data_IF_632072107331
#
_entry.id   IF_632072107331
#
_cell.length_a   1.000
_cell.length_b   1.000
_cell.length_c   1.000
_cell.angle_alpha   90.00
_cell.angle_beta   90.00
_cell.angle_gamma   90.00
#
_symmetry.space_group_name_H-M   'P 1'
#
loop_
_entity.id
_entity.type
_entity.pdbx_description
1 polymer ?
#
# COMPACT_ATOMS: atom_id res chain seq x y z
N UNK A 1 21.13 -4.24 7.21
CA UNK A 1 19.66 -4.70 7.70
C UNK A 1 18.87 -5.18 5.66
N UNK A 2 18.72 -6.40 5.54
CA UNK A 2 18.30 -6.56 4.29
C UNK A 2 16.40 -5.95 4.21
N UNK A 3 16.20 -6.22 2.96
CA UNK A 3 15.06 -5.81 2.90
C UNK A 3 13.68 -6.07 3.45
N UNK A 4 13.92 -7.32 3.75
CA UNK A 4 12.67 -8.32 4.36
C UNK A 4 12.36 -7.41 5.68
N UNK A 5 14.01 -7.24 6.39
CA UNK A 5 13.52 -7.25 8.12
C UNK A 5 13.28 -5.64 8.32
N UNK A 6 13.47 -4.67 7.20
CA UNK A 6 12.65 -3.12 6.90
C UNK A 6 11.13 -3.56 6.61
N UNK A 7 11.06 -4.32 5.79
CA UNK A 7 9.40 -4.62 5.71
C UNK A 7 8.84 -5.52 6.97
N UNK A 8 9.69 -5.98 7.35
CA UNK A 8 9.32 -6.52 8.80
C UNK A 8 8.93 -5.40 9.98
N UNK A 9 9.51 -4.35 10.33
CA UNK A 9 9.84 -3.29 11.30
C UNK A 9 8.82 -2.36 10.90
N UNK A 10 8.75 -2.31 9.56
CA UNK A 10 7.45 -1.40 8.60
C UNK A 10 6.21 -2.03 9.03
N UNK A 11 5.84 -3.58 8.79
CA UNK A 11 4.60 -3.87 9.47
C UNK A 11 4.63 -3.61 11.20
N UNK A 12 5.12 -4.11 11.83
CA UNK A 12 5.26 -3.33 13.32
C UNK A 12 4.55 -2.17 13.47
N UNK A 13 5.51 -1.24 13.05
CA UNK A 13 5.39 0.05 12.83
C UNK A 13 3.98 0.29 12.53
N UNK A 14 3.12 -0.43 11.20
CA UNK A 14 2.16 0.08 10.62
C UNK A 14 1.17 -0.85 11.90
N UNK A 15 1.51 -1.84 12.27
CA UNK A 15 0.87 -2.35 14.08
C UNK A 15 0.42 -1.44 15.13
N UNK A 16 1.91 -1.13 15.68
CA UNK A 16 1.54 -0.28 16.32
C UNK A 16 0.96 1.56 16.00
N UNK A 17 1.45 2.14 15.02
CA UNK A 17 0.90 3.11 14.55
C UNK A 17 -0.85 3.35 14.11
N UNK A 18 -1.60 2.36 14.08
CA UNK A 18 -2.93 2.13 13.29
C UNK A 18 -3.72 0.96 14.17
N UNK A 19 -3.08 0.45 14.81
CA UNK A 19 -4.07 0.00 16.32
C UNK A 19 -5.33 0.55 16.66
N UNK A 20 -4.54 2.12 16.86
CA UNK A 20 -5.41 2.91 17.37
C UNK A 20 -6.23 4.13 16.54
N UNK A 21 -6.37 3.94 15.40
CA UNK A 21 -7.02 4.73 14.41
C UNK A 21 -7.50 4.42 13.22
N UNK A 22 -8.46 3.39 13.18
CA UNK A 22 -9.92 3.40 12.21
C UNK A 22 -9.75 1.64 11.47
N UNK A 23 -11.06 1.15 11.27
CA UNK A 23 -11.24 -0.12 10.12
C UNK A 23 -9.77 -1.37 10.33
N UNK A 24 -10.77 -2.38 11.19
CA UNK A 24 -10.08 -4.12 11.22
C UNK A 24 -10.29 -4.59 9.79
N UNK A 25 -9.83 -4.25 8.45
CA UNK A 25 -10.19 -4.39 7.24
C UNK A 25 -8.92 -4.44 6.38
N UNK A 26 -8.47 -6.27 6.50
CA UNK A 26 -7.51 -6.40 5.88
C UNK A 26 -6.99 -6.28 4.44
N UNK A 27 -8.00 -6.32 3.77
CA UNK A 27 -8.19 -5.38 2.47
C UNK A 27 -7.28 -4.21 2.19
N UNK A 28 -7.47 -3.23 3.28
CA UNK A 28 -6.68 -2.07 2.88
C UNK A 28 -5.50 -2.22 3.27
N UNK A 29 -4.92 -3.17 4.29
CA UNK A 29 -3.40 -3.41 4.35
C UNK A 29 -2.46 -4.11 3.22
N UNK A 30 -3.71 -4.78 2.39
CA UNK A 30 -3.08 -5.02 1.28
C UNK A 30 -3.03 -4.59 -0.06
N UNK A 31 -3.94 -3.14 -0.29
CA UNK A 31 -3.57 -2.40 -0.93
C UNK A 31 -2.51 -1.17 -0.38
N UNK A 32 -2.20 -1.02 0.72
CA UNK A 32 -1.41 -0.28 1.12
C UNK A 32 0.60 -1.06 0.72
N UNK A 33 0.62 -2.11 1.02
CA UNK A 33 1.14 -3.14 0.74
C UNK A 33 1.67 -3.34 -0.52
N UNK A 34 0.50 -3.45 -1.62
CA UNK A 34 0.79 -2.90 -3.36
C UNK A 34 1.49 -1.99 -3.60
N UNK A 35 0.67 -1.17 -2.98
CA UNK A 35 1.46 0.41 -3.40
C UNK A 35 2.92 0.94 -2.72
N UNK A 36 3.54 0.15 -1.51
CA UNK A 36 4.66 -0.11 -1.07
C UNK A 36 6.05 -0.53 -1.88
N UNK A 37 5.45 -1.72 -2.62
CA UNK A 37 5.79 -2.88 -3.57
C UNK A 37 6.11 -2.14 -4.75
N UNK A 38 5.01 -1.66 -5.22
CA UNK A 38 4.91 -1.20 -6.79
C UNK A 38 6.09 -0.18 -6.91
N UNK A 39 6.30 1.26 -5.74
CA UNK A 39 7.30 2.08 -5.72
C UNK A 39 8.63 1.53 -5.60
N UNK A 40 8.90 0.16 -4.66
CA UNK A 40 9.74 -0.26 -5.43
C UNK A 40 10.50 -0.99 -6.32
N UNK A 41 9.63 -1.73 -7.06
CA UNK A 41 9.34 -2.41 -8.15
C UNK A 41 10.19 -0.88 -9.41
N UNK A 42 9.50 0.04 -9.59
CA UNK A 42 9.78 1.17 -10.17
C UNK A 42 11.15 1.72 -10.20
N UNK A 43 11.41 1.79 -8.62
CA UNK A 43 12.70 2.52 -8.42
C UNK A 43 14.04 0.98 -8.69
N UNK A 44 14.17 0.05 -9.67
CA UNK A 44 14.71 -0.62 -9.98
C UNK A 44 15.50 -1.66 -8.88
N UNK A 45 14.66 -2.05 -7.38
CA UNK A 45 14.34 -2.69 -6.36
C UNK A 45 14.19 -3.97 -7.20
N UNK A 46 14.78 -5.07 -7.54
CA UNK A 46 14.65 -6.19 -8.30
C UNK A 46 13.69 -6.72 -6.66
N UNK A 47 12.51 -6.60 -6.70
CA UNK A 47 11.88 -7.79 -5.70
C UNK A 47 12.10 -8.91 -5.70
N UNK A 48 12.67 -9.80 -4.87
CA UNK A 48 13.39 -11.32 -4.85
C UNK A 48 12.34 -12.02 -5.77
N UNK A 49 12.85 -12.12 -6.73
CA UNK A 49 11.20 -12.71 -7.90
C UNK A 49 10.18 -11.90 -8.17
N UNK A 50 9.65 -11.31 -9.28
CA UNK A 50 8.43 -10.74 -9.71
C UNK A 50 7.00 -11.69 -9.79
N UNK A 51 7.40 -12.89 -9.96
CA UNK A 51 6.21 -13.48 -9.33
C UNK A 51 6.17 -14.72 -7.55
N UNK A 52 7.85 -14.01 -7.16
CA UNK A 52 8.08 -14.47 -6.05
C UNK A 52 6.83 -13.45 -5.12
N UNK A 53 5.67 -13.71 -4.85
CA UNK A 53 5.20 -13.07 -3.59
C UNK A 53 6.14 -12.99 -2.67
N UNK A 54 6.18 -11.74 -2.10
CA UNK A 54 7.42 -11.40 -1.12
C UNK A 54 7.50 -13.00 -0.46
N UNK A 55 9.00 -13.35 0.41
CA UNK A 55 8.87 -14.36 0.77
C UNK A 55 7.56 -14.70 1.97
N UNK A 56 7.55 -13.47 2.46
CA UNK A 56 7.13 -13.41 4.11
C UNK A 56 5.37 -13.67 3.76
N UNK A 57 5.04 -12.63 2.96
CA UNK A 57 3.50 -13.02 2.47
C UNK A 57 3.19 -14.36 1.47
N UNK A 58 3.99 -15.20 0.77
CA UNK A 58 4.15 -16.39 1.00
C UNK A 58 4.49 -17.31 1.66
N UNK A 59 4.57 -17.15 2.87
CA UNK A 59 5.03 -18.06 3.92
C UNK A 59 3.47 -17.84 4.79
N UNK A 60 3.23 -16.27 4.58
CA UNK A 60 1.53 -15.93 5.15
C UNK A 60 0.34 -16.54 4.60
N UNK A 61 0.30 -16.66 3.27
CA UNK A 61 -0.35 -16.80 2.17
C UNK A 61 -0.44 -18.61 2.36
N UNK A 62 0.55 -19.33 2.68
CA UNK A 62 0.57 -20.79 2.62
C UNK A 62 0.03 -20.92 4.08
N UNK A 63 0.54 -20.77 5.27
CA UNK A 63 0.25 -20.47 6.68
C UNK A 63 -1.34 -20.64 6.47
N UNK A 64 -1.62 -19.54 6.03
CA UNK A 64 -2.94 -18.96 6.32
C UNK A 64 -4.07 -20.35 5.51
N UNK A 65 -3.72 -20.36 3.92
CA UNK A 65 -3.76 -22.06 3.52
C UNK A 65 -4.14 -23.33 4.18
N UNK A 66 -3.16 -23.55 4.74
CA UNK A 66 -2.79 -24.89 5.44
C UNK A 66 -4.22 -24.68 6.74
N UNK A 67 -3.95 -23.24 7.24
CA UNK A 67 -4.72 -23.52 8.91
C UNK A 67 -6.00 -23.43 8.47
N UNK A 68 -6.62 -23.36 7.86
CA UNK A 68 -7.92 -23.03 6.87
C UNK A 68 -8.38 -24.43 6.10
N UNK A 69 -7.26 -25.54 5.95
CA UNK A 69 -7.37 -26.43 4.98
C UNK A 69 -7.80 -26.16 3.24
N UNK A 70 -7.61 -24.55 2.81
CA UNK A 70 -7.81 -24.27 1.35
C UNK A 70 -6.98 -24.45 0.29
N UNK A 71 -6.90 -25.27 -0.87
CA UNK A 71 -6.25 -25.60 -1.87
C UNK A 71 -6.76 -24.52 -2.73
N UNK A 72 -8.16 -23.80 -3.05
CA UNK A 72 -8.40 -23.55 -3.97
C UNK A 72 -7.02 -21.76 -4.00
N UNK A 73 -7.27 -21.29 -5.39
CA UNK A 73 -6.60 -19.88 -5.73
C UNK A 73 -7.49 -18.31 -5.57
N UNK A 74 -7.82 -18.39 -4.06
CA UNK A 74 -8.31 -17.51 -3.65
C UNK A 74 -7.40 -16.45 -2.89
N UNK A 75 -7.60 -15.22 -2.57
CA UNK A 75 -6.97 -14.21 -1.85
C UNK A 75 -6.93 -15.22 -0.33
N UNK A 76 -5.14 -14.97 0.46
CA UNK A 76 -6.00 -15.10 1.95
C UNK A 76 -6.59 -13.93 2.54
N UNK A 77 -6.96 -12.97 2.30
CA UNK A 77 -7.65 -12.00 2.49
C UNK A 77 -9.35 -12.62 2.36
N UNK A 78 -9.55 -13.09 1.22
CA UNK A 78 -11.32 -14.00 1.35
C UNK A 78 -11.06 -15.32 2.11
N UNK A 79 -10.12 -16.09 2.15
CA UNK A 79 -9.83 -17.23 3.00
C UNK A 79 -9.93 -16.99 4.51
N UNK A 80 -9.44 -15.79 5.16
CA UNK A 80 -9.45 -15.64 6.73
C UNK A 80 -11.23 -14.78 6.95
N UNK A 81 -11.44 -13.63 5.68
CA UNK A 81 -12.98 -12.94 5.67
C UNK A 81 -14.15 -13.93 5.57
N UNK A 82 -13.65 -14.95 5.24
CA UNK A 82 -14.79 -16.20 4.55
C UNK A 82 -15.26 -17.07 6.15
N UNK A 83 -13.89 -17.70 7.08
CA UNK A 83 -13.79 -18.35 7.84
C UNK A 83 -14.33 -17.34 9.51
N UNK A 84 -13.90 -16.24 9.53
CA UNK A 84 -14.28 -15.34 10.33
C UNK A 84 -15.63 -14.72 10.62
N UNK A 85 -16.26 -14.28 11.88
CA UNK A 85 -17.59 -14.34 12.03
C UNK A 85 -18.13 -12.77 11.79
N UNK A 86 -16.67 -11.95 11.87
CA UNK A 86 -16.79 -10.44 11.88
C UNK A 86 -15.30 -9.80 11.15
N UNK A 87 -15.35 -8.67 10.80
CA UNK A 87 -14.16 -8.34 10.47
C UNK A 87 -12.78 -7.96 11.45
N UNK A 88 -13.34 -7.35 12.82
CA UNK A 88 -12.63 -7.36 13.83
C UNK A 88 -11.59 -9.03 14.49
N UNK A 89 -12.48 -9.83 14.18
CA UNK A 89 -11.80 -11.27 14.43
C UNK A 89 -10.96 -11.92 12.69
N UNK A 90 -11.45 -10.87 11.87
CA UNK A 90 -10.50 -11.20 10.69
C UNK A 90 -9.27 -11.12 11.22
N UNK A 91 -9.18 -9.27 10.98
CA UNK A 91 -8.57 -8.67 11.64
C UNK A 91 -7.01 -9.24 12.56
N UNK A 92 -8.11 -9.51 13.74
CA UNK A 92 -6.96 -10.57 14.84
C UNK A 92 -6.36 -11.72 14.22
N UNK A 93 -6.86 -12.32 13.45
CA UNK A 93 -6.56 -13.47 12.79
C UNK A 93 -5.50 -13.73 12.01
N UNK A 94 -5.86 -12.47 11.31
CA UNK A 94 -4.62 -11.91 10.34
C UNK A 94 -3.57 -11.43 10.79
N UNK A 95 -3.42 -10.70 12.22
CA UNK A 95 -2.15 -10.29 12.39
C UNK A 95 -1.48 -11.74 13.74
N UNK A 96 -2.66 -12.36 14.14
CA UNK A 96 -1.82 -13.54 14.72
C UNK A 96 -1.29 -14.39 13.52
N UNK A 97 -1.70 -14.55 12.57
CA UNK A 97 -0.78 -15.46 11.97
C UNK A 97 0.45 -14.61 11.59
N UNK A 98 0.36 -13.14 11.05
CA UNK A 98 1.45 -12.67 10.97
C UNK A 98 2.62 -12.78 11.82
N UNK A 99 2.19 -13.01 13.10
CA UNK A 99 3.35 -13.01 14.41
C UNK A 99 3.79 -14.20 14.20
N UNK A 100 2.87 -15.28 13.75
CA UNK A 100 3.47 -16.58 13.92
C UNK A 100 4.67 -17.03 12.81
N UNK A 101 4.52 -16.37 11.18
CA UNK A 101 4.77 -16.46 10.51
C UNK A 101 6.58 -15.53 10.80
N UNK A 102 6.02 -14.03 11.35
CA UNK A 102 7.43 -13.33 11.79
C UNK A 102 8.27 -14.24 12.39
N UNK A 103 7.82 -14.80 13.84
CA UNK A 103 8.65 -15.46 14.40
C UNK A 103 9.44 -16.86 14.53
N UNK A 104 8.48 -17.65 12.88
CA UNK A 104 9.41 -18.60 12.34
C UNK A 104 10.06 -18.12 11.44
N UNK A 105 10.25 -17.07 10.80
CA UNK A 105 10.91 -16.49 9.83
C UNK A 105 12.15 -15.65 10.55
N UNK A 106 11.92 -14.96 11.83
CA UNK A 106 12.93 -14.86 12.20
C UNK A 106 14.06 -15.85 13.49
N UNK A 107 13.47 -17.09 13.69
CA UNK A 107 14.01 -18.09 14.28
C UNK A 107 15.11 -18.81 12.80
N UNK A 108 14.34 -18.94 11.86
CA UNK A 108 15.44 -19.44 10.66
C UNK A 108 16.01 -18.05 10.06
N UNK A 109 15.93 -17.07 10.57
CA UNK A 109 17.04 -16.15 9.74
C UNK A 109 18.38 -15.92 11.10
N UNK A 110 18.10 -16.04 12.09
CA UNK A 110 19.27 -16.06 13.02
C UNK A 110 19.77 -17.24 13.05
N UNK A 111 19.49 -18.37 12.90
CA UNK A 111 19.77 -19.22 12.32
C UNK A 111 21.00 -19.39 11.50
N UNK A 112 20.18 -18.84 10.26
CA UNK A 112 21.42 -18.55 9.32
C UNK A 112 22.43 -17.51 9.52
N UNK A 113 22.23 -16.73 10.00
CA UNK A 113 23.17 -16.10 10.10
C UNK A 113 24.30 -16.46 11.28
N UNK A 114 23.91 -17.64 12.03
CA UNK A 114 24.99 -18.32 12.92
C UNK A 114 25.94 -19.49 11.99
N UNK A 115 25.24 -19.46 10.76
CA UNK A 115 25.96 -20.07 10.20
C UNK A 115 26.21 -19.50 8.70
N UNK A 116 26.24 -18.45 8.22
CA UNK A 116 27.09 -18.00 7.15
C UNK A 116 27.41 -16.49 7.59
N UNK A 117 28.64 -15.96 8.39
CA UNK A 117 29.43 -14.89 8.67
C UNK A 117 29.54 -13.97 7.11
N UNK A 118 29.12 -13.69 6.24
CA UNK A 118 29.15 -12.37 5.05
C UNK A 118 28.00 -12.25 4.45
N UNK A 119 27.57 -11.25 4.46
CA UNK A 119 26.78 -10.59 3.04
C UNK A 119 27.10 -8.76 3.04
N UNK A 120 27.28 -8.26 2.34
CA UNK A 120 27.65 -6.67 2.18
C UNK A 120 26.78 -6.62 1.34
N UNK A 121 26.18 -5.54 1.95
CA UNK A 121 24.76 -4.73 1.00
C UNK A 121 25.76 -3.36 -0.34
N UNK A 122 25.02 -4.14 -1.54
CA UNK A 122 25.53 -3.13 -2.74
C UNK A 122 23.71 -2.55 -2.38
N UNK A 123 23.85 -0.95 -2.73
CA UNK A 123 22.81 -0.45 -3.25
C UNK A 123 23.45 0.21 -4.12
N UNK A 124 22.33 0.49 -5.46
CA UNK A 124 22.11 0.81 -6.81
C UNK A 124 21.98 2.31 -6.42
N UNK A 125 23.39 3.29 -6.31
CA UNK A 125 23.59 4.69 -6.35
C UNK A 125 23.21 5.41 -7.58
N UNK A 126 22.07 5.84 -7.17
CA UNK A 126 21.56 6.65 -8.56
C UNK A 126 20.71 7.76 -8.08
N UNK A 127 21.17 8.93 -7.85
CA UNK A 127 20.00 10.31 -8.27
C UNK A 127 19.38 10.41 -9.15
N UNK A 128 18.33 10.03 -9.10
CA UNK A 128 17.05 10.82 -10.21
C UNK A 128 16.06 10.72 -9.61
N UNK A 129 16.09 12.62 -9.66
CA UNK A 129 14.96 13.26 -9.35
C UNK A 129 13.57 12.49 -9.54
N UNK A 130 12.65 12.48 -8.85
CA UNK A 130 11.26 11.81 -9.15
C UNK A 130 10.38 13.12 -9.98
N UNK A 131 9.93 12.58 -10.95
CA UNK A 131 9.45 13.48 -12.08
C UNK A 131 7.79 13.08 -11.33
N UNK A 132 7.17 14.72 -10.91
CA UNK A 132 5.86 14.94 -11.13
C UNK A 132 5.08 13.50 -12.10
N UNK A 133 5.57 13.65 -13.05
CA UNK A 133 4.69 12.52 -14.22
C UNK A 133 4.63 10.73 -13.68
N UNK A 134 5.67 10.30 -13.18
CA UNK A 134 5.80 9.35 -12.01
C UNK A 134 3.84 8.89 -11.81
N UNK A 135 3.33 9.62 -10.53
CA UNK A 135 2.87 9.48 -9.69
C UNK A 135 1.32 9.68 -10.53
N UNK A 136 1.54 10.66 -11.43
CA UNK A 136 0.25 11.07 -11.79
C UNK A 136 0.02 10.05 -13.25
N UNK A 137 0.88 9.27 -13.68
CA UNK A 137 1.06 8.46 -14.61
C UNK A 137 0.91 7.00 -14.10
N UNK A 138 0.78 6.49 -12.72
CA UNK A 138 0.36 5.69 -11.89
C UNK A 138 -1.24 5.68 -11.73
N UNK A 139 -1.36 7.23 -11.41
CA UNK A 139 -2.63 7.25 -10.76
C UNK A 139 -4.00 7.07 -12.82
N UNK A 140 -3.33 7.44 -13.50
CA UNK A 140 -4.06 6.94 -14.98
C UNK A 140 -4.24 5.76 -15.13
N UNK A 141 -3.00 4.49 -15.12
CA UNK A 141 -3.23 3.18 -15.00
C UNK A 141 -3.91 2.42 -13.99
N UNK A 142 -3.68 3.17 -12.70
CA UNK A 142 -4.92 2.59 -11.82
C UNK A 142 -6.08 2.98 -11.88
N UNK A 143 -6.64 3.88 -12.97
CA UNK A 143 -8.22 4.89 -13.17
C UNK A 143 -8.53 3.77 -14.29
N UNK A 144 -7.53 3.23 -15.11
CA UNK A 144 -8.09 1.80 -16.61
C UNK A 144 -8.24 0.65 -15.79
N UNK A 145 -7.33 0.27 -14.86
CA UNK A 145 -7.46 -1.22 -14.52
C UNK A 145 -7.59 -0.94 -12.99
N UNK A 146 -8.83 -0.56 -12.27
CA UNK A 146 -8.26 -0.70 -10.87
C UNK A 146 -8.31 -2.34 -10.28
N UNK A 147 -8.97 -3.00 -10.93
CA UNK A 147 -9.07 -4.59 -9.89
C UNK A 147 -7.35 -5.06 -10.52
N UNK A 148 -6.26 -4.75 -11.84
CA UNK A 148 -5.32 -5.31 -11.20
C UNK A 148 -3.77 -4.51 -9.92
N UNK A 149 -4.64 -3.39 -9.82
CA UNK A 149 -4.12 -2.74 -8.58
C UNK A 149 -4.33 -2.99 -7.21
N UNK A 150 -5.68 -2.55 -7.24
CA UNK A 150 -6.58 -2.60 -5.94
C UNK A 150 -7.29 -3.99 -5.82
N UNK A 151 -7.59 -4.66 -6.49
CA UNK A 151 -8.61 -6.48 -6.44
C UNK A 151 -9.94 -5.43 -6.72
N UNK A 152 -10.17 -4.44 -6.73
CA UNK A 152 -11.15 -3.89 -6.90
C UNK A 152 -11.37 -2.57 -7.47
N UNK A 153 -12.73 -2.07 -8.09
CA UNK A 153 -12.67 0.04 -7.48
C UNK A 153 -13.43 0.14 -6.67
N UNK A 154 -12.32 0.37 -5.66
CA UNK A 154 -12.08 1.15 -4.27
C UNK A 154 -11.26 2.97 -4.10
N UNK A 155 -12.33 3.40 -3.33
CA UNK A 155 -11.75 5.07 -2.86
C UNK A 155 -10.49 4.43 -1.34
N UNK A 156 -10.96 4.05 -0.54
CA UNK A 156 -10.70 3.21 0.64
C UNK A 156 -9.17 2.61 0.11
N UNK A 157 -9.19 1.48 -0.74
CA UNK A 157 -8.34 0.96 -1.30
C UNK A 157 -7.08 1.70 -2.04
N UNK A 158 -7.75 2.54 -2.80
CA UNK A 158 -6.74 3.66 -3.65
C UNK A 158 -6.46 4.68 -2.71
N UNK A 159 -6.81 5.27 -1.46
CA UNK A 159 -6.21 5.63 -0.42
C UNK A 159 -4.96 5.22 -0.10
N UNK A 160 -5.17 3.75 0.38
CA UNK A 160 -4.06 2.97 1.75
C UNK A 160 -3.24 2.38 0.66
N UNK A 161 -3.60 2.51 -0.87
CA UNK A 161 -2.41 2.07 -1.55
C UNK A 161 -1.80 3.18 -2.16
N UNK A 162 -1.93 4.44 -2.53
CA UNK A 162 -1.10 5.73 -2.76
C UNK A 162 -0.28 6.10 -1.20
N UNK A 163 -0.96 5.61 0.02
CA UNK A 163 -0.01 6.01 1.28
C UNK A 163 1.04 4.86 1.33
N UNK A 164 1.07 3.98 0.94
CA UNK A 164 1.99 3.26 0.79
C UNK A 164 2.81 3.40 -0.51
N UNK A 165 2.87 3.49 -1.65
CA UNK A 165 3.50 4.06 -2.50
C UNK A 165 4.56 5.74 -2.42
N UNK A 166 3.86 6.59 -1.59
CA UNK A 166 4.10 7.50 -1.41
C UNK A 166 5.59 7.32 -0.05
N UNK A 167 4.75 6.60 0.88
CA UNK A 167 5.62 6.20 1.76
C UNK A 167 7.20 5.63 1.44
N UNK A 168 7.16 4.47 0.83
CA UNK A 168 8.15 4.11 -0.56
C UNK A 168 9.00 4.72 -1.36
N UNK A 169 8.19 5.78 -2.01
CA UNK A 169 9.14 6.95 -2.60
C UNK A 169 9.99 7.58 -1.59
N UNK A 170 9.52 8.07 0.10
CA UNK A 170 10.60 9.12 0.77
C UNK A 170 11.64 8.29 0.98
N UNK A 171 11.23 7.17 1.61
CA UNK A 171 12.34 5.83 1.95
C UNK A 171 13.61 5.35 0.51
N UNK A 172 12.49 5.71 -0.62
CA UNK A 172 14.01 5.44 -1.41
C UNK A 172 14.78 6.63 -2.06
N UNK A 173 13.99 7.84 -2.10
CA UNK A 173 14.34 9.07 -2.99
C UNK A 173 14.35 9.83 -2.12
N UNK A 174 14.06 10.02 -0.72
CA UNK A 174 14.41 11.31 0.62
C UNK A 174 13.36 12.13 -0.15
N UNK A 175 12.06 11.96 -1.35
CA UNK A 175 12.18 12.99 -2.07
C UNK A 175 10.35 13.07 -1.57
N UNK A 176 9.82 13.96 -1.39
CA UNK A 176 8.23 14.45 -1.10
C UNK A 176 7.42 14.67 -2.08
N UNK A 177 8.26 15.34 -3.27
CA UNK A 177 7.39 15.40 -4.33
C UNK A 177 5.55 14.84 -4.45
N UNK A 178 6.05 13.42 -4.48
CA UNK A 178 4.23 13.04 -4.43
C UNK A 178 3.48 13.06 -2.88
N UNK A 179 4.11 13.41 -2.04
CA UNK A 179 3.23 14.12 -0.65
C UNK A 179 2.43 15.63 -0.99
N UNK A 180 3.69 16.56 -1.86
CA UNK A 180 2.93 17.73 -2.25
C UNK A 180 1.97 17.77 -3.38
N UNK A 181 1.85 16.71 -4.38
CA UNK A 181 0.94 16.56 -5.38
C UNK A 181 -0.45 16.10 -4.40
N UNK A 182 -0.51 15.23 -3.22
CA UNK A 182 -1.56 14.91 -2.79
C UNK A 182 -2.24 15.60 -1.79
N UNK A 183 -1.14 16.20 -1.18
CA UNK A 183 -1.56 17.56 -0.41
C UNK A 183 -1.82 18.70 -0.78
N UNK A 184 -1.41 19.27 -2.38
CA UNK A 184 -2.48 20.22 -3.48
C UNK A 184 -3.74 19.64 -3.62
N UNK A 185 -3.50 18.50 -4.55
CA UNK A 185 -5.09 17.90 -4.15
C UNK A 185 -6.22 17.83 -2.85
N UNK A 186 -5.74 17.24 -2.17
CA UNK A 186 -6.41 17.87 -0.91
C UNK A 186 -6.59 19.10 -0.42
N UNK A 187 -5.60 20.66 -0.83
CA UNK A 187 -6.21 21.68 -0.66
C UNK A 187 -7.14 22.11 -0.99
N UNK A 188 -7.00 21.77 -2.81
CA UNK A 188 -8.00 21.89 -4.04
C UNK A 188 -9.62 21.51 -3.74
N UNK A 189 -9.74 20.19 -2.72
CA UNK A 189 -10.55 19.81 -2.48
C UNK A 189 -11.31 20.49 -1.14
N UNK A 190 -10.60 21.04 -0.34
CA UNK A 190 -11.16 21.36 1.11
C UNK A 190 -12.03 23.02 0.50
N UNK A 191 -10.57 23.66 -0.21
CA UNK A 191 -11.27 24.98 -1.12
C UNK A 191 -12.67 24.86 -1.43
N UNK A 192 -12.63 23.76 -2.13
CA UNK A 192 -13.91 23.47 -3.64
C UNK A 192 -14.87 23.53 -2.55
N UNK A 193 -14.90 22.40 -1.73
CA UNK A 193 -16.35 21.68 -0.91
C UNK A 193 -16.51 22.87 0.59
N UNK A 194 -15.65 23.58 1.21
CA UNK A 194 -15.47 24.47 2.27
C UNK A 194 -15.27 23.66 3.42
N UNK A 195 -14.56 22.31 3.23
CA UNK A 195 -13.81 21.80 4.11
C UNK A 195 -12.68 22.19 4.82
N UNK A 196 -12.09 21.87 6.29
CA UNK A 196 -11.16 22.95 6.82
C UNK A 196 -10.11 21.11 7.17
N UNK A 197 -8.74 21.32 6.50
CA UNK A 197 -7.53 20.35 7.06
C UNK A 197 -8.77 18.80 6.96
N UNK A 198 -9.25 18.24 5.72
CA UNK A 198 -9.82 16.94 6.01
C UNK A 198 -8.84 16.44 5.00
N UNK A 199 -8.38 15.27 4.69
CA UNK A 199 -8.03 14.60 4.27
C UNK A 199 -8.85 14.05 2.79
N UNK A 200 -8.00 14.14 1.98
CA UNK A 200 -9.12 14.17 0.94
C UNK A 200 -10.06 12.69 0.55
N UNK A 201 -9.86 11.46 0.84
CA UNK A 201 -10.72 10.23 0.70
C UNK A 201 -12.01 10.79 1.69
N UNK A 202 -11.89 11.21 2.78
CA UNK A 202 -12.54 11.64 3.74
C UNK A 202 -13.53 12.44 3.14
N UNK A 203 -13.20 13.99 2.69
CA UNK A 203 -14.18 15.09 1.98
C UNK A 203 -14.75 13.81 0.71
N UNK A 204 -14.26 13.05 -0.30
CA UNK A 204 -15.12 12.01 -1.10
C UNK A 204 -15.75 11.49 -0.41
N UNK A 205 -15.64 10.56 0.47
CA UNK A 205 -16.39 9.61 1.27
C UNK A 205 -17.99 10.89 1.89
N UNK A 206 -17.58 11.63 1.99
CA UNK A 206 -18.66 12.38 2.71
C UNK A 206 -19.73 12.52 1.66
N UNK A 207 -19.11 13.30 0.36
CA UNK A 207 -19.79 13.11 -1.29
C UNK A 207 -20.31 12.24 -1.50
N UNK A 208 -20.28 11.27 -1.54
CA UNK A 208 -19.79 9.66 -2.25
C UNK A 208 -20.01 8.58 -1.41
N UNK A 209 -21.10 8.08 -0.49
CA UNK A 209 -20.58 7.05 0.57
C UNK A 209 -20.36 5.92 0.11
N UNK A 210 -20.57 5.91 -1.18
CA UNK A 210 -19.68 4.07 -1.52
C UNK A 210 -19.10 4.08 -2.32
N UNK A 211 -18.11 3.08 -2.20
CA UNK A 211 -16.67 2.76 -2.79
C UNK A 211 -16.87 3.05 -4.15
N UNK A 212 -17.62 2.66 -5.22
CA UNK A 212 -17.28 3.01 -6.28
C UNK A 212 -17.23 4.26 -7.06
N UNK A 213 -19.02 4.49 -6.81
CA UNK A 213 -19.03 5.81 -6.91
C UNK A 213 -18.05 6.98 -6.44
N UNK A 214 -17.44 6.34 -5.24
CA UNK A 214 -16.31 6.99 -4.69
C UNK A 214 -15.23 7.15 -5.83
N UNK A 215 -15.35 6.31 -5.82
CA UNK A 215 -13.72 6.54 -6.67
C UNK A 215 -13.68 6.83 -8.44
N UNK A 216 -14.77 6.80 -9.18
CA UNK A 216 -15.12 7.68 -10.01
C UNK A 216 -14.96 8.98 -9.71
N UNK A 217 -15.61 9.51 -8.62
CA UNK A 217 -15.55 10.86 -8.25
C UNK A 217 -14.42 11.62 -7.84
N UNK A 218 -12.99 10.63 -7.21
CA UNK A 218 -11.86 10.87 -7.11
C UNK A 218 -11.26 11.01 -8.58
N UNK A 219 -11.40 10.49 -9.32
CA UNK A 219 -10.73 10.52 -10.68
C UNK A 219 -11.36 12.00 -11.57
N UNK A 220 -12.73 12.05 -11.21
CA UNK A 220 -12.96 13.23 -11.81
C UNK A 220 -12.85 14.65 -11.12
N UNK A 221 -12.64 14.64 -10.22
CA UNK A 221 -11.93 15.93 -9.14
C UNK A 221 -10.31 15.58 -9.63
N UNK A 222 -10.15 15.06 -9.92
CA UNK A 222 -8.29 14.69 -9.84
C UNK A 222 -8.11 15.52 -11.34
N UNK A 223 -9.20 14.84 -12.34
CA UNK A 223 -9.18 15.56 -13.91
C UNK A 223 -9.34 17.08 -13.54
N UNK A 224 -10.36 17.83 -12.98
CA UNK A 224 -10.36 19.04 -12.63
C UNK A 224 -9.40 19.88 -12.66
N UNK A 225 -8.79 19.33 -11.49
CA UNK A 225 -7.60 19.55 -10.74
C UNK A 225 -6.27 20.09 -11.73
N UNK A 226 -6.01 18.98 -12.46
CA UNK A 226 -4.82 19.35 -13.46
C UNK A 226 -5.24 19.73 -14.41
N UNK A 227 -6.65 19.55 -15.02
CA UNK A 227 -6.72 21.17 -16.30
C UNK A 227 -6.74 22.35 -15.47
N UNK A 228 -6.76 22.89 -14.00
CA UNK A 228 -6.47 24.16 -13.66
C UNK A 228 -5.13 24.56 -13.69
N UNK A 229 -4.38 23.63 -12.87
CA UNK A 229 -3.19 23.81 -13.29
C UNK A 229 -2.44 23.98 -14.67
N UNK A 230 -2.74 23.40 -15.56
CA UNK A 230 -2.40 23.27 -17.11
C UNK A 230 -3.00 25.06 -17.46
N UNK A 231 -4.14 25.25 -16.90
CA UNK A 231 -4.39 26.87 -17.36
C UNK A 231 -3.45 27.96 -16.64
N UNK A 232 -3.09 27.83 -15.48
CA UNK A 232 -2.19 28.79 -14.49
C UNK A 232 -0.81 28.65 -14.93
N UNK A 233 -0.55 27.79 -15.80
CA UNK A 233 1.10 27.40 -16.33
C UNK A 233 1.17 27.83 -17.76
N UNK A 234 0.12 28.36 -18.88
CA UNK A 234 -0.02 28.73 -19.72
C UNK A 234 -0.31 30.70 -20.06
N UNK A 235 -0.20 30.92 -18.60
CA UNK A 235 -0.10 32.49 -18.87
C UNK A 235 1.00 33.13 -18.75
#
# INVERSE_FOLDING_TARGET
>A
MNTENKKLIKLLEIKNNYYSAFDYNIKYISAYLSGYNYSQIEAGYIPVDPFSKNLFFNRLDSYIRNSYHINMTVSMYSIINFFTENTENAFHNFYEAIDIVLNQSLESYVQSIKDNAAYVLVFPNKSNKVDLNRLVDLLKKIKERPGMYLGEKSLTGLSWFLTGYILSEIEIYENTDSCYVVGSFEKFLNDKHNYKDKRWDKIISFIEPTEMPAFDFFYKELTKYTNQLNKLTKC
#
